data_IF_615815954292
#
_entry.id   IF_615815954292
#
_cell.length_a   1.000
_cell.length_b   1.000
_cell.length_c   1.000
_cell.angle_alpha   90.00
_cell.angle_beta   90.00
_cell.angle_gamma   90.00
#
_symmetry.space_group_name_H-M   'P 1'
#
loop_
_entity.id
_entity.type
_entity.pdbx_description
1 polymer ?
#
# COMPACT_ATOMS: atom_id res chain seq x y z
N UNK A 1 14.85 -25.64 -11.81
CA UNK A 1 14.08 -26.48 -10.36
C UNK A 1 14.63 -26.62 -9.32
N UNK A 2 14.30 -26.42 -7.84
CA UNK A 2 14.54 -26.03 -6.83
C UNK A 2 14.90 -27.65 -6.12
N UNK A 3 14.13 -28.91 -6.83
CA UNK A 3 14.73 -30.66 -6.77
C UNK A 3 15.92 -30.80 -6.56
N UNK A 4 17.11 -29.79 -7.19
CA UNK A 4 18.58 -30.70 -7.31
C UNK A 4 18.99 -30.04 -5.54
N UNK A 5 18.53 -29.68 -4.91
CA UNK A 5 18.85 -29.84 -3.29
C UNK A 5 19.21 -31.04 -2.42
N UNK A 6 17.98 -31.76 -2.77
CA UNK A 6 17.37 -32.72 -2.06
C UNK A 6 18.18 -33.71 -2.13
N UNK A 7 19.18 -34.29 -3.20
CA UNK A 7 19.76 -35.42 -3.17
C UNK A 7 21.41 -35.19 -3.22
N UNK A 8 21.91 -36.27 -2.19
CA UNK A 8 23.60 -36.20 -2.47
C UNK A 8 24.44 -35.87 -4.20
N UNK A 9 23.50 -36.67 -4.95
CA UNK A 9 23.84 -36.00 -6.33
C UNK A 9 23.27 -35.19 -7.22
N UNK A 10 23.26 -33.74 -7.69
CA UNK A 10 22.04 -33.20 -7.90
C UNK A 10 22.00 -33.31 -9.27
N UNK A 11 23.20 -33.60 -9.80
CA UNK A 11 23.01 -34.34 -11.85
C UNK A 11 22.26 -35.58 -11.74
N UNK A 12 22.53 -36.70 -11.00
CA UNK A 12 21.74 -37.69 -11.27
C UNK A 12 20.41 -37.69 -11.44
N UNK A 13 19.84 -36.67 -10.46
CA UNK A 13 18.59 -36.38 -10.96
C UNK A 13 17.73 -35.77 -12.01
N UNK A 14 18.49 -34.92 -12.79
CA UNK A 14 18.43 -34.22 -13.63
C UNK A 14 18.40 -35.00 -14.86
N UNK A 15 19.58 -36.36 -15.03
CA UNK A 15 19.42 -37.53 -16.07
C UNK A 15 18.82 -38.34 -15.93
N UNK A 16 18.04 -38.55 -14.78
CA UNK A 16 17.09 -39.66 -14.56
C UNK A 16 15.81 -39.89 -15.42
N UNK A 17 15.90 -40.93 -16.23
CA UNK A 17 14.81 -40.95 -17.25
C UNK A 17 13.36 -40.78 -16.42
N UNK A 18 13.51 -41.80 -15.39
CA UNK A 18 12.06 -42.11 -14.75
C UNK A 18 11.24 -41.17 -14.12
N UNK A 19 12.31 -39.99 -13.52
CA UNK A 19 12.11 -38.67 -12.88
C UNK A 19 11.68 -37.77 -13.61
N UNK A 20 12.34 -37.93 -14.55
CA UNK A 20 11.74 -36.85 -16.01
C UNK A 20 10.38 -37.25 -16.57
N UNK A 21 9.90 -38.27 -16.76
CA UNK A 21 8.96 -39.33 -17.30
C UNK A 21 7.76 -39.07 -16.01
N UNK A 22 8.16 -39.19 -15.37
CA UNK A 22 7.00 -38.61 -14.23
C UNK A 22 6.82 -37.61 -13.65
N UNK A 23 8.04 -36.31 -13.83
CA UNK A 23 7.49 -35.23 -13.80
C UNK A 23 6.82 -35.07 -15.03
N UNK A 24 7.00 -35.01 -16.07
CA UNK A 24 6.13 -34.70 -17.66
C UNK A 24 4.80 -35.59 -17.51
N UNK A 25 4.51 -36.53 -16.47
CA UNK A 25 3.08 -37.01 -16.23
C UNK A 25 2.52 -36.15 -15.27
N UNK A 26 3.12 -35.69 -14.63
CA UNK A 26 2.56 -34.83 -13.42
C UNK A 26 2.22 -33.69 -14.25
N UNK A 27 2.92 -32.78 -14.70
CA UNK A 27 2.91 -31.72 -15.95
C UNK A 27 1.41 -31.75 -16.59
N UNK A 28 1.43 -32.66 -17.18
CA UNK A 28 -0.17 -33.45 -18.01
C UNK A 28 -0.90 -33.28 -17.58
N UNK A 29 -1.24 -33.72 -16.12
CA UNK A 29 -2.19 -34.13 -15.17
C UNK A 29 -2.68 -32.63 -14.68
N UNK A 30 -1.73 -31.98 -14.00
CA UNK A 30 -2.14 -30.85 -13.37
C UNK A 30 -1.10 -29.60 -14.10
N UNK A 31 -1.40 -29.09 -14.91
CA UNK A 31 -0.59 -28.26 -15.91
C UNK A 31 -0.72 -26.92 -14.85
N UNK A 32 0.27 -26.28 -13.98
CA UNK A 32 0.75 -25.13 -13.49
C UNK A 32 -0.35 -23.79 -14.12
N UNK A 33 -1.45 -23.38 -13.56
CA UNK A 33 -2.07 -22.06 -13.51
C UNK A 33 -1.56 -21.47 -13.21
N UNK A 34 -1.24 -20.16 -14.50
CA UNK A 34 -0.63 -19.28 -14.23
C UNK A 34 -1.40 -18.60 -13.26
N UNK A 35 -0.89 -17.92 -12.09
CA UNK A 35 -1.00 -17.06 -11.42
C UNK A 35 -1.38 -15.66 -12.24
N UNK A 36 -1.75 -15.36 -13.16
CA UNK A 36 -1.87 -13.48 -13.82
C UNK A 36 -2.83 -13.30 -13.14
N UNK A 37 -2.42 -12.04 -12.40
CA UNK A 37 -3.35 -10.86 -11.58
C UNK A 37 -3.25 -10.17 -12.58
N UNK A 38 -4.52 -9.53 -13.16
CA UNK A 38 -4.70 -8.15 -13.66
C UNK A 38 -4.25 -7.79 -12.52
N UNK A 39 -3.54 -6.00 -13.45
CA UNK A 39 -3.59 -4.78 -13.14
C UNK A 39 -4.79 -4.00 -12.38
N UNK A 40 -4.93 -3.69 -11.07
CA UNK A 40 -6.31 -3.02 -10.77
C UNK A 40 -5.78 -1.39 -11.08
N UNK A 41 -6.60 -1.09 -11.82
CA UNK A 41 -7.03 0.75 -11.60
C UNK A 41 -7.79 0.54 -10.27
N UNK A 42 -6.95 1.68 -9.40
CA UNK A 42 -8.29 2.26 -8.00
C UNK A 42 -8.59 3.97 -8.76
N UNK A 43 -8.16 4.28 -9.44
CA UNK A 43 -8.41 5.95 -9.87
C UNK A 43 -9.87 5.71 -9.72
N UNK A 44 -10.64 5.09 -10.58
CA UNK A 44 -12.19 5.29 -10.48
C UNK A 44 -12.75 5.46 -8.83
N UNK A 45 -11.97 4.47 -8.15
CA UNK A 45 -12.58 3.94 -6.69
C UNK A 45 -12.27 5.37 -5.78
N UNK A 46 -10.92 5.77 -5.89
CA UNK A 46 -10.61 7.11 -5.27
C UNK A 46 -11.85 8.22 -5.87
N UNK A 47 -12.07 8.67 -7.43
CA UNK A 47 -12.81 9.68 -7.55
C UNK A 47 -13.80 9.48 -6.85
N UNK A 48 -14.39 8.57 -7.07
CA UNK A 48 -16.34 8.12 -6.57
C UNK A 48 -16.15 8.61 -4.92
N UNK A 49 -15.07 8.21 -4.06
CA UNK A 49 -15.07 8.31 -2.76
C UNK A 49 -15.32 10.15 -2.67
N UNK A 50 -14.05 10.72 -3.34
CA UNK A 50 -13.97 12.01 -3.47
C UNK A 50 -15.35 12.71 -3.48
N UNK A 51 -16.20 12.58 -4.81
CA UNK A 51 -17.49 13.18 -4.86
C UNK A 51 -18.95 12.75 -3.89
N UNK A 52 -18.18 12.21 -2.97
CA UNK A 52 -19.02 11.94 -2.05
C UNK A 52 -19.30 13.43 -0.93
N UNK A 53 -20.74 13.75 -0.59
CA UNK A 53 -20.59 14.89 0.69
C UNK A 53 -20.17 14.35 1.70
N UNK A 54 -19.50 15.63 3.05
CA UNK A 54 -18.65 15.28 3.74
C UNK A 54 -19.29 16.11 4.54
N UNK A 55 -20.25 16.56 4.73
CA UNK A 55 -21.14 17.48 5.68
C UNK A 55 -22.88 16.84 5.78
N UNK A 56 -23.39 15.93 4.27
CA UNK A 56 -25.02 16.07 4.27
C UNK A 56 -25.01 14.36 3.80
N UNK A 57 -23.85 13.72 4.59
CA UNK A 57 -23.63 12.30 3.64
C UNK A 57 -24.68 11.25 4.35
N UNK A 58 -25.37 10.52 3.49
CA UNK A 58 -26.52 9.77 4.16
C UNK A 58 -25.44 8.13 5.10
N UNK A 59 -25.79 7.77 6.09
CA UNK A 59 -25.19 6.44 6.95
C UNK A 59 -24.83 5.69 6.19
N UNK A 60 -25.00 5.37 5.03
CA UNK A 60 -24.87 4.57 3.70
C UNK A 60 -23.40 4.81 2.75
N UNK A 61 -23.33 6.03 3.03
CA UNK A 61 -21.84 6.39 2.04
C UNK A 61 -20.66 6.45 3.14
N UNK A 62 -21.18 6.58 4.52
CA UNK A 62 -19.73 7.17 5.06
C UNK A 62 -19.48 5.43 5.65
N UNK A 63 -20.52 4.33 5.88
CA UNK A 63 -20.52 3.41 6.04
C UNK A 63 -19.55 2.93 5.09
N UNK A 64 -19.45 2.89 4.03
CA UNK A 64 -18.90 2.59 2.41
C UNK A 64 -17.74 3.41 2.63
N UNK A 65 -17.17 4.66 2.95
CA UNK A 65 -15.89 5.02 2.93
C UNK A 65 -15.17 4.73 3.96
N UNK A 66 -15.78 4.26 5.61
CA UNK A 66 -15.20 3.78 6.41
C UNK A 66 -14.82 2.15 6.18
N UNK A 67 -15.55 1.34 5.60
CA UNK A 67 -15.29 0.03 5.18
C UNK A 67 -14.02 -0.15 4.25
N UNK A 68 -13.70 1.19 3.01
CA UNK A 68 -13.26 0.71 2.47
C UNK A 68 -11.54 1.28 2.86
N UNK A 69 -11.74 2.50 3.85
CA UNK A 69 -10.46 2.74 4.88
C UNK A 69 -10.31 1.73 5.68
N UNK A 70 -10.79 0.97 6.32
CA UNK A 70 -10.40 -0.46 7.20
C UNK A 70 -10.12 -1.69 6.43
N UNK A 71 -10.63 -1.80 5.14
CA UNK A 71 -10.23 -2.48 4.42
C UNK A 71 -8.97 -2.49 4.07
N UNK A 72 -8.71 -1.41 3.34
CA UNK A 72 -6.81 -0.75 2.92
C UNK A 72 -6.12 -0.46 4.02
N UNK A 73 -6.62 0.23 5.35
CA UNK A 73 -5.44 0.26 6.56
C UNK A 73 -5.69 -1.34 7.34
N UNK A 74 -6.01 -1.92 7.31
CA UNK A 74 -5.93 -3.39 8.23
C UNK A 74 -5.77 -4.37 7.60
N UNK A 75 -6.14 -4.70 5.94
CA UNK A 75 -6.16 -5.82 5.14
C UNK A 75 -7.19 -6.68 5.31
N UNK A 76 -8.47 -5.58 5.78
CA UNK A 76 -9.85 -6.83 6.07
C UNK A 76 -10.35 -7.35 4.83
N UNK A 77 -10.75 -8.62 4.99
CA UNK A 77 -11.68 -9.05 3.62
C UNK A 77 -13.19 -8.43 4.21
N UNK A 78 -14.05 -8.55 2.80
CA UNK A 78 -15.54 -8.29 3.37
C UNK A 78 -16.08 -8.78 4.29
N UNK A 79 -15.49 -10.03 4.67
CA UNK A 79 -15.96 -11.15 5.27
C UNK A 79 -15.53 -10.43 6.94
N UNK A 80 -14.52 -10.09 6.53
CA UNK A 80 -13.79 -9.76 7.74
C UNK A 80 -14.40 -8.74 8.84
N UNK A 81 -15.01 -7.06 8.29
CA UNK A 81 -15.56 -6.47 8.22
C UNK A 81 -17.35 -6.33 8.75
N UNK A 82 -17.60 -7.62 8.12
CA UNK A 82 -19.24 -7.72 8.77
C UNK A 82 -19.30 -8.85 10.04
N UNK A 83 -17.99 -9.29 10.86
CA UNK A 83 -17.09 -9.90 11.78
C UNK A 83 -16.91 -9.28 12.62
N UNK A 84 -16.89 -7.64 12.76
CA UNK A 84 -16.98 -6.66 13.46
C UNK A 84 -17.95 -6.77 14.67
N UNK A 85 -18.24 -6.94 16.10
CA UNK A 85 -19.04 -6.95 16.90
C UNK A 85 -19.09 -5.05 16.85
N UNK A 86 -20.23 -4.43 17.05
CA UNK A 86 -20.53 -3.08 17.76
C UNK A 86 -19.26 -3.04 19.06
N UNK A 87 -20.41 -3.81 19.58
CA UNK A 87 -19.32 -3.94 21.44
C UNK A 87 -17.90 -4.07 21.68
N UNK A 88 -16.89 -4.27 20.48
CA UNK A 88 -15.66 -4.70 20.88
C UNK A 88 -14.79 -3.32 20.08
N UNK A 89 -15.84 -2.20 19.69
CA UNK A 89 -15.68 -0.98 19.42
C UNK A 89 -15.40 0.31 20.33
N UNK A 90 -14.05 0.59 20.16
CA UNK A 90 -13.49 1.81 21.15
C UNK A 90 -12.90 2.71 20.39
N UNK A 91 -13.32 4.17 20.79
CA UNK A 91 -12.87 5.13 19.94
C UNK A 91 -12.52 6.22 21.44
N UNK A 92 -11.08 6.14 21.22
CA UNK A 92 -10.45 6.84 22.08
C UNK A 92 -9.90 8.36 21.53
N UNK A 93 -10.34 9.22 22.09
CA UNK A 93 -10.52 10.84 21.28
C UNK A 93 -8.64 11.35 21.56
N UNK A 94 -8.18 10.90 22.65
CA UNK A 94 -7.09 10.97 23.24
C UNK A 94 -5.60 10.92 22.67
N UNK A 95 -6.18 9.18 22.60
CA UNK A 95 -5.40 9.28 21.56
C UNK A 95 -5.51 8.95 19.97
N UNK A 96 -6.59 9.69 19.74
CA UNK A 96 -6.37 9.73 18.19
C UNK A 96 -6.64 8.14 17.54
N UNK A 97 -6.93 7.48 18.34
CA UNK A 97 -7.02 5.57 17.71
C UNK A 97 -8.99 5.17 17.97
N UNK A 98 -8.95 4.61 16.86
CA UNK A 98 -9.90 3.47 16.74
C UNK A 98 -9.61 1.92 16.94
N UNK A 99 -10.04 1.68 17.90
CA UNK A 99 -9.63 -0.03 18.26
C UNK A 99 -11.27 -0.53 18.21
N UNK A 100 -10.96 -1.86 17.48
CA UNK A 100 -11.69 -2.97 17.05
C UNK A 100 -11.25 -4.42 17.26
N UNK A 101 -12.29 -5.47 17.43
CA UNK A 101 -12.09 -6.70 16.98
C UNK A 101 -12.94 -7.33 15.95
N UNK A 102 -12.24 -8.52 15.17
CA UNK A 102 -12.73 -9.19 14.01
C UNK A 102 -13.27 -10.51 14.65
N UNK A 103 -14.07 -11.19 15.01
CA UNK A 103 -14.49 -12.42 15.39
C UNK A 103 -14.62 -13.29 14.16
N UNK A 104 -14.09 -14.48 14.43
CA UNK A 104 -14.08 -16.00 13.41
C UNK A 104 -13.61 -15.50 12.41
N UNK A 105 -12.73 -14.54 11.81
CA UNK A 105 -12.17 -14.54 10.59
C UNK A 105 -11.87 -15.49 9.70
N UNK A 106 -11.60 -16.06 8.69
CA UNK A 106 -11.63 -17.24 7.86
C UNK A 106 -10.22 -18.17 8.20
N UNK A 107 -9.54 -16.87 8.91
CA UNK A 107 -7.98 -17.93 9.26
C UNK A 107 -8.19 -18.44 10.50
N UNK A 108 -7.81 -19.72 10.26
CA UNK A 108 -8.15 -20.28 11.91
C UNK A 108 -6.66 -20.66 12.66
N UNK A 109 -6.82 -20.75 13.86
CA UNK A 109 -5.40 -21.37 14.29
C UNK A 109 -5.89 -22.64 15.43
N UNK A 110 -4.20 -23.50 15.59
CA UNK A 110 -5.21 -25.00 15.38
C UNK A 110 -6.17 -25.46 15.25
N UNK A 111 -6.68 -25.13 14.25
CA UNK A 111 -8.04 -25.72 13.70
C UNK A 111 -8.94 -24.62 14.01
N UNK A 112 -8.78 -23.29 15.36
CA UNK A 112 -10.27 -23.27 15.97
C UNK A 112 -10.05 -21.70 15.53
N UNK A 113 -11.65 -21.16 15.23
CA UNK A 113 -11.21 -19.65 15.31
C UNK A 113 -11.42 -18.75 16.35
N UNK A 114 -10.47 -17.54 15.68
CA UNK A 114 -10.06 -16.80 16.79
C UNK A 114 -10.52 -15.66 16.87
N UNK A 115 -10.28 -14.54 17.97
CA UNK A 115 -10.21 -13.11 17.54
C UNK A 115 -8.99 -12.37 17.13
N UNK A 116 -9.05 -11.29 16.21
CA UNK A 116 -7.97 -10.22 15.72
C UNK A 116 -8.50 -8.95 16.37
N UNK A 117 -7.76 -8.33 17.67
CA UNK A 117 -8.00 -7.03 17.81
C UNK A 117 -7.37 -6.19 17.03
N UNK A 118 -7.78 -4.87 16.34
CA UNK A 118 -7.33 -4.07 15.60
C UNK A 118 -6.95 -2.34 16.60
N UNK A 119 -5.80 -1.78 15.76
CA UNK A 119 -5.41 -0.54 16.79
C UNK A 119 -5.81 0.07 15.63
N UNK A 120 -6.27 0.75 15.20
CA UNK A 120 -6.12 2.02 14.58
C UNK A 120 -5.83 3.38 15.01
N UNK A 121 -4.24 3.41 14.84
CA UNK A 121 -3.80 4.86 15.55
C UNK A 121 -4.03 6.22 14.31
N UNK A 122 -4.02 7.28 14.55
CA UNK A 122 -3.42 8.50 13.93
C UNK A 122 -2.30 8.68 14.36
N UNK A 123 -1.28 7.82 13.40
CA UNK A 123 -0.01 7.78 13.89
C UNK A 123 1.17 8.26 12.91
N UNK A 124 0.38 8.49 11.64
CA UNK A 124 1.45 9.25 10.62
C UNK A 124 2.32 10.15 10.88
N UNK A 125 1.94 10.99 12.18
CA UNK A 125 3.19 12.06 12.80
C UNK A 125 4.21 11.46 13.79
N UNK A 126 3.86 10.66 13.78
CA UNK A 126 4.98 9.55 15.11
C UNK A 126 5.63 9.03 14.02
N UNK A 127 5.56 8.19 13.41
CA UNK A 127 6.36 7.46 11.88
C UNK A 127 6.81 8.33 10.98
N UNK A 128 6.88 9.42 10.55
CA UNK A 128 7.20 10.72 10.20
C UNK A 128 8.36 11.02 10.87
N UNK A 129 8.24 10.92 12.22
CA UNK A 129 9.35 11.67 13.33
C UNK A 129 10.74 10.67 12.77
N UNK A 130 10.50 9.58 12.51
CA UNK A 130 12.38 8.85 12.20
C UNK A 130 12.60 8.95 10.99
N UNK A 131 11.61 9.43 9.86
CA UNK A 131 12.21 9.84 8.28
C UNK A 131 12.88 11.36 8.70
N UNK A 132 12.06 12.35 9.27
CA UNK A 132 12.66 13.30 9.47
C UNK A 132 12.40 14.05 10.71
N UNK A 133 13.34 14.81 11.13
CA UNK A 133 13.63 15.87 12.03
C UNK A 133 12.83 17.56 11.81
N UNK A 134 12.32 17.41 10.55
CA UNK A 134 11.84 19.09 10.49
C UNK A 134 9.91 18.90 11.16
N UNK A 135 9.98 19.77 11.62
CA UNK A 135 8.75 20.16 12.51
C UNK A 135 7.52 20.44 10.97
N UNK A 136 6.20 20.22 10.93
CA UNK A 136 5.22 19.97 10.86
C UNK A 136 5.06 19.75 9.46
N UNK A 137 6.32 18.34 9.50
CA UNK A 137 5.80 17.22 8.21
C UNK A 137 4.09 16.78 8.43
N UNK A 138 3.89 16.65 7.60
CA UNK A 138 2.76 15.96 7.28
C UNK A 138 2.83 14.84 5.71
N UNK A 139 2.08 13.93 6.35
CA UNK A 139 1.79 12.41 5.05
C UNK A 139 1.29 13.09 3.83
N UNK A 140 0.01 13.91 4.25
CA UNK A 140 -0.29 14.75 2.90
C UNK A 140 0.40 15.72 2.02
N UNK A 141 1.69 16.61 2.75
CA UNK A 141 2.27 17.33 2.37
C UNK A 141 3.62 16.92 1.73
N UNK A 142 3.61 14.80 1.75
CA UNK A 142 4.58 14.56 1.06
C UNK A 142 3.78 13.83 -0.34
N UNK A 143 2.48 13.37 0.39
CA UNK A 143 1.80 12.12 -0.77
C UNK A 143 1.83 13.24 -2.05
N UNK A 144 1.57 14.45 -1.87
CA UNK A 144 0.96 15.81 -2.62
C UNK A 144 2.14 16.09 -3.38
N UNK A 145 3.25 16.15 -2.55
CA UNK A 145 4.46 16.41 -3.47
C UNK A 145 5.03 15.07 -4.26
N UNK A 146 4.60 14.40 -3.59
CA UNK A 146 4.89 13.40 -4.83
C UNK A 146 3.64 12.78 -6.02
N UNK A 147 2.76 13.41 -5.84
CA UNK A 147 1.40 13.77 -6.79
C UNK A 147 2.15 14.47 -7.74
N UNK A 148 3.00 15.34 -7.28
CA UNK A 148 3.06 16.76 -8.36
C UNK A 148 4.43 16.14 -9.08
N UNK A 149 5.25 15.67 -8.28
CA UNK A 149 6.67 14.76 -9.42
C UNK A 149 6.08 13.49 -10.12
N UNK A 150 4.69 13.14 -9.83
CA UNK A 150 4.37 12.23 -10.76
C UNK A 150 3.67 12.89 -11.75
N UNK A 151 3.56 14.21 -12.11
CA UNK A 151 2.92 14.67 -13.36
C UNK A 151 1.36 15.16 -13.02
N UNK A 152 0.79 15.08 -11.94
CA UNK A 152 -0.63 15.18 -11.92
C UNK A 152 -0.49 16.85 -11.84
N UNK A 153 -1.69 17.23 -12.42
CA UNK A 153 -2.15 18.60 -12.15
C UNK A 153 -1.52 19.50 -10.94
N UNK A 154 -1.15 20.85 -10.98
CA UNK A 154 -1.14 21.23 -9.57
C UNK A 154 -2.63 21.49 -8.81
N UNK A 155 -3.33 21.95 -10.27
CA UNK A 155 -4.90 22.39 -9.42
C UNK A 155 -5.67 20.95 -9.00
N UNK A 156 -5.76 20.17 -9.57
CA UNK A 156 -5.92 18.15 -8.85
C UNK A 156 -5.09 18.24 -7.39
N UNK A 157 -4.28 18.60 -7.38
CA UNK A 157 -3.36 18.30 -6.63
C UNK A 157 -3.91 19.01 -5.04
N UNK A 158 -4.42 20.25 -5.24
CA UNK A 158 -4.87 21.71 -5.01
C UNK A 158 -6.25 21.32 -4.23
N UNK A 159 -7.27 20.29 -5.28
CA UNK A 159 -8.41 20.19 -4.76
C UNK A 159 -8.44 19.27 -4.18
N UNK A 160 -7.52 18.06 -4.59
CA UNK A 160 -7.57 17.06 -3.51
C UNK A 160 -6.90 17.16 -1.77
N UNK A 161 -5.83 18.30 -2.61
CA UNK A 161 -5.51 18.08 -1.20
C UNK A 161 -6.26 19.79 -0.26
N UNK A 162 -7.43 19.45 -0.77
CA UNK A 162 -8.57 20.83 0.15
C UNK A 162 -7.73 22.21 0.95
N UNK A 163 -6.93 22.73 -0.32
CA UNK A 163 -6.23 24.03 0.52
C UNK A 163 -7.35 25.08 -0.65
N UNK A 164 -7.05 25.76 0.34
CA UNK A 164 -7.69 27.42 0.07
C UNK A 164 -7.32 27.91 -1.48
N UNK A 165 -6.24 28.00 -1.55
CA UNK A 165 -5.35 28.18 -2.92
C UNK A 165 -4.00 27.82 -3.18
N UNK A 166 -3.45 27.35 -4.53
CA UNK A 166 -2.42 26.82 -4.87
C UNK A 166 -1.23 27.88 -4.25
N UNK A 167 -1.21 29.06 -4.04
CA UNK A 167 -0.52 29.74 -3.09
C UNK A 167 -0.29 29.21 -1.99
N UNK A 168 -1.17 28.95 -0.94
CA UNK A 168 -1.51 28.39 0.24
C UNK A 168 -0.49 26.64 -0.03
N UNK A 169 -0.52 25.90 -0.50
CA UNK A 169 0.18 25.08 -0.96
C UNK A 169 1.66 25.15 -1.01
N UNK A 170 2.10 25.70 -2.60
CA UNK A 170 3.47 26.11 -2.71
C UNK A 170 3.86 26.29 -1.25
N UNK A 171 3.63 27.25 -0.43
CA UNK A 171 4.37 27.94 1.09
C UNK A 171 4.67 27.07 1.66
N UNK A 172 3.76 26.27 2.07
CA UNK A 172 3.70 25.64 3.49
C UNK A 172 3.70 24.20 3.19
N UNK A 173 3.28 23.28 2.03
CA UNK A 173 2.82 21.82 1.77
C UNK A 173 3.91 21.59 1.06
N UNK A 174 4.28 22.41 0.13
CA UNK A 174 5.36 22.06 -1.34
C UNK A 174 6.37 21.55 -0.90
N UNK A 175 7.30 20.27 -0.88
CA UNK A 175 7.68 20.52 -0.28
C UNK A 175 9.03 19.59 -1.12
N UNK A 176 8.99 19.77 -2.26
CA UNK A 176 10.33 19.34 -3.73
C UNK A 176 11.37 20.19 -3.69
N UNK A 177 11.45 21.39 -2.58
CA UNK A 177 12.11 22.15 -2.65
C UNK A 177 13.27 22.02 -1.63
N UNK A 178 12.68 20.71 -0.72
CA UNK A 178 13.97 20.13 0.55
C UNK A 178 14.91 18.79 0.41
N UNK A 179 14.57 18.96 -0.59
CA UNK A 179 15.57 17.48 -1.40
C UNK A 179 16.72 18.09 -2.26
N UNK A 180 18.02 19.24 -1.83
CA UNK A 180 18.66 19.35 -2.23
C UNK A 180 19.96 18.32 -2.83
N UNK A 181 20.01 17.06 -3.13
CA UNK A 181 20.72 16.05 -3.35
C UNK A 181 20.21 15.72 -4.95
N UNK A 182 20.68 16.35 -5.83
CA UNK A 182 20.31 15.91 -7.46
C UNK A 182 21.56 14.60 -7.75
N UNK A 183 21.34 13.93 -6.92
CA UNK A 183 22.52 12.46 -7.79
C UNK A 183 22.53 11.95 -9.52
N UNK A 184 21.54 12.70 -9.92
CA UNK A 184 22.28 12.85 -11.47
C UNK A 184 22.87 13.84 -11.79
N UNK A 185 22.90 15.09 -11.70
CA UNK A 185 24.34 15.84 -11.80
C UNK A 185 25.08 15.67 -10.77
N UNK A 186 25.56 15.82 -9.91
CA UNK A 186 26.33 15.13 -9.18
C UNK A 186 27.29 14.05 -9.61
N UNK A 187 26.67 12.99 -9.99
CA UNK A 187 26.88 12.05 -10.63
C UNK A 187 27.96 11.99 -12.34
N UNK A 188 27.31 12.68 -12.84
CA UNK A 188 27.24 13.40 -14.58
C UNK A 188 27.57 14.82 -14.86
N UNK A 189 28.70 15.18 -13.96
CA UNK A 189 29.28 16.06 -14.06
C UNK A 189 30.43 15.54 -15.27
N UNK A 190 29.90 16.18 -16.14
CA UNK A 190 30.37 16.36 -17.57
C UNK A 190 31.55 17.05 -17.99
N UNK A 191 33.16 16.28 -17.26
CA UNK A 191 34.29 16.62 -17.18
C UNK A 191 34.60 16.18 -18.75
N UNK A 192 34.38 16.20 -19.69
CA UNK A 192 35.82 16.24 -20.56
C UNK A 192 36.11 15.03 -21.30
N UNK A 193 34.94 14.46 -22.11
CA UNK A 193 35.52 13.74 -23.26
C UNK A 193 36.26 14.29 -24.18
N UNK A 194 37.39 14.86 -24.14
CA UNK A 194 38.45 15.20 -24.72
C UNK A 194 38.31 14.26 -26.30
N UNK A 195 37.76 14.53 -27.09
CA UNK A 195 38.12 14.10 -28.44
C UNK A 195 39.18 14.93 -28.71
N UNK A 196 40.73 14.16 -28.67
CA UNK A 196 41.71 14.14 -29.84
C UNK A 196 41.95 13.44 -30.72
N UNK A 197 41.90 13.94 -32.02
CA UNK A 197 42.15 13.32 -33.29
C UNK A 197 43.22 12.31 -33.06
#
# INVERSE_FOLDING_TARGET
>A
MTVTHLHQDPNSLRTNVNVNEFVTVLLSQAPPTRLHKPTINLSPTFHHLQQLPHTTCSSSQLQAKLAFLLGVTCFLRPSDLQRIPYRSIQVSPNSASLYFEVHAPKEKRNRRLIIKSFTVKAHIRRLLRFSTSEPRVTLRSIASSFALQAGIPLDDVVTMGNWTSSKTFESHYRREHLATFDFTNTLVSLGDLELDD
#
